data_IF_368496357863
#
_entry.id   IF_368496357863
#
_cell.length_a   1.000
_cell.length_b   1.000
_cell.length_c   1.000
_cell.angle_alpha   90.00
_cell.angle_beta   90.00
_cell.angle_gamma   90.00
#
_symmetry.space_group_name_H-M   'P 1'
#
loop_
_entity.id
_entity.type
_entity.pdbx_description
1 polymer ?
#
# COMPACT_ATOMS: atom_id res chain seq x y z
N UNK A 1 27.60 7.48 -19.59
CA UNK A 1 26.27 6.97 -20.89
C UNK A 1 26.50 5.49 -21.09
N UNK A 2 26.06 4.46 -20.21
CA UNK A 2 25.94 2.91 -20.51
C UNK A 2 24.48 2.74 -20.57
N UNK A 3 24.17 2.55 -22.07
CA UNK A 3 23.34 1.84 -22.69
C UNK A 3 22.67 0.87 -22.01
N UNK A 4 21.82 0.38 -20.46
CA UNK A 4 21.46 -0.31 -20.09
C UNK A 4 20.42 -0.03 -20.80
N UNK A 5 19.99 -1.93 -21.65
CA UNK A 5 19.37 -2.19 -22.32
C UNK A 5 17.70 -2.09 -21.05
N UNK A 6 16.79 -1.07 -21.65
CA UNK A 6 15.27 -0.97 -21.30
C UNK A 6 15.10 -2.74 -21.56
N UNK A 7 15.03 -3.91 -20.15
CA UNK A 7 14.20 -4.57 -20.73
C UNK A 7 12.81 -3.99 -20.51
N UNK A 8 12.14 -4.07 -22.06
CA UNK A 8 10.86 -3.63 -22.20
C UNK A 8 10.31 -4.83 -21.48
N UNK A 9 9.41 -3.73 -20.66
CA UNK A 9 8.48 -4.91 -19.28
C UNK A 9 8.16 -6.23 -20.07
N UNK A 10 7.18 -6.93 -19.27
CA UNK A 10 6.33 -8.07 -19.65
C UNK A 10 5.15 -8.04 -20.28
N UNK A 11 4.43 -6.64 -19.71
CA UNK A 11 3.32 -6.39 -21.40
C UNK A 11 4.22 -6.19 -22.29
N UNK A 12 5.32 -5.73 -22.97
CA UNK A 12 6.20 -5.56 -24.22
C UNK A 12 6.52 -7.31 -24.84
N UNK A 13 7.28 -7.74 -23.88
CA UNK A 13 7.58 -8.69 -24.00
C UNK A 13 6.22 -10.07 -24.70
N UNK A 14 5.19 -9.90 -23.76
CA UNK A 14 4.30 -10.56 -23.64
C UNK A 14 3.53 -9.98 -25.41
N UNK A 15 3.22 -8.79 -25.49
CA UNK A 15 2.71 -8.36 -26.21
C UNK A 15 3.74 -9.34 -27.58
N UNK A 16 5.00 -8.91 -27.93
CA UNK A 16 5.71 -9.64 -29.02
C UNK A 16 5.75 -10.76 -29.07
N UNK A 17 5.95 -11.69 -27.93
CA UNK A 17 5.49 -13.05 -27.86
C UNK A 17 3.90 -13.77 -28.74
N UNK A 18 3.14 -13.09 -28.09
CA UNK A 18 1.44 -13.34 -28.41
C UNK A 18 1.72 -12.92 -30.28
N UNK A 19 2.15 -12.20 -30.50
CA UNK A 19 1.58 -11.18 -32.01
C UNK A 19 3.03 -11.26 -33.01
N UNK A 20 4.17 -11.95 -32.87
CA UNK A 20 5.11 -11.76 -33.45
C UNK A 20 6.02 -10.66 -34.08
N UNK A 21 5.51 -9.72 -33.36
CA UNK A 21 5.84 -8.26 -33.49
C UNK A 21 7.03 -7.97 -33.37
N UNK A 22 7.66 -7.21 -33.91
CA UNK A 22 9.25 -6.68 -34.24
C UNK A 22 9.14 -5.63 -33.82
N UNK A 23 10.19 -4.51 -32.84
CA UNK A 23 10.38 -3.20 -33.09
C UNK A 23 10.56 -2.75 -34.08
N UNK A 24 9.47 -1.71 -34.08
CA UNK A 24 9.25 -0.69 -35.63
C UNK A 24 7.87 -1.30 -36.24
N UNK A 25 6.91 -2.50 -36.03
CA UNK A 25 5.72 -2.68 -36.48
C UNK A 25 4.53 -1.66 -36.07
N UNK A 26 3.87 -0.92 -36.96
CA UNK A 26 3.26 -0.05 -36.88
C UNK A 26 1.78 -0.71 -35.63
N UNK A 27 1.71 -2.02 -36.12
CA UNK A 27 0.61 -2.70 -35.13
C UNK A 27 0.71 -2.69 -33.66
N UNK A 28 2.21 -2.80 -32.96
CA UNK A 28 2.66 -2.52 -31.91
C UNK A 28 2.04 -1.94 -30.91
N UNK A 29 1.61 -0.64 -31.48
CA UNK A 29 1.15 0.24 -30.30
C UNK A 29 -0.51 -0.31 -30.01
N UNK A 30 -0.97 -0.38 -31.11
CA UNK A 30 -2.95 -1.16 -31.16
C UNK A 30 -2.96 -2.24 -30.35
N UNK A 31 -1.76 -3.35 -30.69
CA UNK A 31 -1.43 -4.24 -29.71
C UNK A 31 -1.05 -4.32 -27.81
N UNK A 32 -0.22 -3.01 -27.96
CA UNK A 32 -0.01 -2.89 -26.11
C UNK A 32 -1.30 -2.09 -25.88
N UNK A 33 -2.54 -1.36 -26.54
CA UNK A 33 -3.51 -0.65 -26.01
C UNK A 33 -4.59 -1.49 -26.01
N UNK A 34 -4.98 -2.88 -26.90
CA UNK A 34 -5.53 -4.05 -26.09
C UNK A 34 -5.12 -5.09 -25.25
N UNK A 35 -4.01 -4.62 -24.79
CA UNK A 35 -3.67 -5.61 -23.59
C UNK A 35 -3.76 -4.71 -22.42
N UNK A 36 -3.45 -3.68 -22.52
CA UNK A 36 -4.13 -2.19 -21.54
C UNK A 36 -5.01 -2.38 -21.21
N UNK A 37 -6.47 -2.55 -22.39
CA UNK A 37 -7.87 -2.72 -22.34
C UNK A 37 -7.77 -4.13 -21.56
N UNK A 38 -7.61 -5.14 -21.73
CA UNK A 38 -7.51 -6.29 -21.28
C UNK A 38 -7.70 -6.66 -19.56
N UNK A 39 -6.43 -5.64 -19.32
CA UNK A 39 -5.92 -5.49 -17.81
C UNK A 39 -6.83 -4.67 -16.90
N UNK A 40 -7.35 -3.74 -17.75
CA UNK A 40 -8.45 -2.46 -17.28
C UNK A 40 -9.93 -3.51 -16.64
N UNK A 41 -9.62 -4.60 -17.39
CA UNK A 41 -11.27 -5.65 -17.14
C UNK A 41 -11.08 -6.34 -16.11
N UNK A 42 -9.42 -6.46 -15.65
CA UNK A 42 -9.46 -7.55 -14.58
C UNK A 42 -10.61 -7.53 -13.45
N UNK A 43 -11.10 -8.39 -12.59
CA UNK A 43 -11.85 -9.07 -11.84
C UNK A 43 -11.34 -9.63 -10.62
N UNK A 44 -9.71 -9.88 -10.43
CA UNK A 44 -9.02 -10.48 -9.56
C UNK A 44 -7.45 -9.75 -9.60
N UNK A 45 -6.79 -9.90 -8.42
CA UNK A 45 -5.49 -9.40 -8.23
C UNK A 45 -4.59 -10.27 -8.70
N UNK A 46 -4.97 -11.44 -9.02
CA UNK A 46 -4.04 -12.46 -9.67
C UNK A 46 -3.72 -11.98 -10.98
N UNK A 47 -5.00 -11.85 -11.46
CA UNK A 47 -5.00 -10.98 -13.49
C UNK A 47 -3.97 -9.74 -13.50
N UNK A 48 -3.93 -9.08 -12.76
CA UNK A 48 -2.99 -8.11 -12.83
C UNK A 48 -1.06 -8.05 -11.95
N UNK A 49 -1.32 -8.80 -11.21
CA UNK A 49 -0.08 -8.98 -10.59
C UNK A 49 0.70 -9.80 -11.27
N UNK A 50 0.98 -10.41 -12.01
CA UNK A 50 2.14 -10.60 -13.50
C UNK A 50 2.63 -9.52 -13.87
N UNK A 51 2.06 -8.48 -14.43
CA UNK A 51 2.32 -7.05 -15.07
C UNK A 51 2.56 -5.82 -13.52
N UNK A 52 2.55 -6.20 -12.73
CA UNK A 52 2.72 -5.75 -11.07
C UNK A 52 4.25 -6.06 -10.51
N UNK A 53 5.34 -5.99 -11.28
CA UNK A 53 6.62 -6.53 -11.23
C UNK A 53 6.92 -5.34 -9.84
N UNK A 54 7.04 -5.94 -8.79
CA UNK A 54 7.70 -5.29 -7.48
C UNK A 54 6.86 -4.40 -6.76
N UNK A 55 6.37 -4.97 -5.78
CA UNK A 55 5.55 -4.19 -4.83
C UNK A 55 5.81 -3.21 -4.18
N UNK A 56 7.52 -3.33 -3.84
CA UNK A 56 8.20 -2.23 -3.25
C UNK A 56 8.61 -1.10 -3.95
N UNK A 57 8.56 -1.22 -5.57
CA UNK A 57 8.73 -0.56 -6.41
C UNK A 57 7.50 0.42 -6.32
N UNK A 58 7.79 1.75 -5.62
CA UNK A 58 7.17 3.14 -6.02
C UNK A 58 6.70 3.50 -7.55
N UNK A 59 7.42 2.74 -8.65
CA UNK A 59 7.14 2.74 -10.11
C UNK A 59 6.67 1.61 -10.23
N UNK A 60 6.25 0.11 -9.55
CA UNK A 60 5.77 -0.61 -10.52
C UNK A 60 4.54 -0.47 -11.37
N UNK A 61 3.51 0.18 -10.75
CA UNK A 61 2.40 0.67 -11.54
C UNK A 61 2.75 1.78 -12.63
N UNK A 62 4.05 2.51 -12.33
CA UNK A 62 4.25 3.74 -13.79
C UNK A 62 4.95 2.78 -14.73
N UNK A 63 5.21 1.20 -14.38
CA UNK A 63 6.16 0.77 -15.46
C UNK A 63 5.31 -0.09 -16.40
N UNK A 64 4.07 0.26 -16.30
CA UNK A 64 3.26 -0.12 -17.64
C UNK A 64 2.70 1.31 -18.43
N UNK A 65 3.17 1.91 -18.10
CA UNK A 65 3.73 3.39 -18.88
C UNK A 65 4.44 3.22 -19.86
N UNK A 66 5.86 2.51 -19.72
CA UNK A 66 6.84 2.68 -20.27
C UNK A 66 6.68 1.83 -22.25
N UNK A 67 6.32 0.64 -22.10
CA UNK A 67 6.05 0.54 -23.77
C UNK A 67 5.12 1.40 -24.35
N UNK A 68 4.63 2.66 -24.17
CA UNK A 68 3.92 3.80 -24.71
C UNK A 68 4.79 4.73 -24.67
N UNK A 69 5.23 5.15 -23.46
CA UNK A 69 6.43 6.41 -23.85
C UNK A 69 7.76 6.01 -24.88
N UNK A 70 7.93 4.84 -25.07
CA UNK A 70 8.86 3.91 -26.02
C UNK A 70 8.26 4.04 -27.89
N UNK A 71 6.67 4.09 -27.56
CA UNK A 71 6.03 4.29 -28.43
C UNK A 71 5.61 5.84 -29.08
N UNK A 72 5.76 6.52 -28.46
CA UNK A 72 6.01 8.00 -28.42
C UNK A 72 7.18 8.57 -28.75
N UNK A 73 8.40 8.14 -28.57
CA UNK A 73 9.68 8.16 -28.84
C UNK A 73 10.57 8.24 -29.91
N UNK A 74 9.86 6.72 -30.39
CA UNK A 74 9.89 6.15 -32.04
C UNK A 74 9.26 6.61 -32.69
N UNK A 75 8.52 7.43 -32.41
CA UNK A 75 7.28 7.94 -33.46
C UNK A 75 5.80 7.32 -34.13
N UNK A 76 5.82 5.94 -33.10
CA UNK A 76 4.86 5.42 -33.82
C UNK A 76 4.02 5.83 -33.66
N UNK A 77 3.80 6.62 -32.48
CA UNK A 77 2.51 7.90 -32.14
C UNK A 77 3.02 9.08 -31.84
N UNK A 78 1.91 10.09 -32.66
CA UNK A 78 2.22 11.56 -31.66
C UNK A 78 1.28 11.57 -30.60
N UNK A 79 1.49 12.39 -29.45
CA UNK A 79 0.84 12.91 -28.46
C UNK A 79 -0.35 13.90 -29.00
N UNK A 80 0.18 15.02 -30.10
CA UNK A 80 -0.83 15.68 -30.24
C UNK A 80 -1.19 15.30 -31.76
N UNK A 81 -2.05 15.98 -32.35
CA UNK A 81 -2.78 16.09 -33.51
C UNK A 81 -2.11 17.36 -34.13
N UNK A 82 -2.36 17.44 -35.94
CA UNK A 82 -1.84 18.80 -36.35
C UNK A 82 -2.70 20.03 -35.52
N UNK A 83 -3.72 19.87 -34.79
CA UNK A 83 -4.52 21.16 -34.49
C UNK A 83 -3.88 21.49 -32.99
N UNK A 84 -2.66 20.39 -32.51
CA UNK A 84 -1.93 21.05 -31.41
C UNK A 84 -3.03 20.09 -30.28
N UNK A 85 -4.12 19.51 -30.34
CA UNK A 85 -4.83 18.60 -29.41
C UNK A 85 -4.34 17.31 -29.55
N UNK A 86 -5.13 16.67 -27.91
CA UNK A 86 -4.13 15.16 -27.89
C UNK A 86 -4.57 14.40 -29.55
N UNK A 87 -4.12 13.32 -30.00
CA UNK A 87 -4.36 12.73 -30.94
C UNK A 87 -5.08 11.46 -30.08
N UNK A 88 -6.07 10.56 -31.22
CA UNK A 88 -6.86 9.71 -30.71
C UNK A 88 -6.32 9.05 -30.53
N UNK A 89 -4.95 8.53 -30.77
CA UNK A 89 -4.16 7.35 -30.31
C UNK A 89 -3.63 7.62 -28.89
N UNK A 90 -3.54 8.42 -28.34
CA UNK A 90 -2.98 8.98 -27.24
C UNK A 90 -4.12 9.03 -26.12
N UNK A 91 -4.91 10.01 -26.66
CA UNK A 91 -6.35 9.77 -25.76
C UNK A 91 -6.86 8.40 -25.45
N UNK A 92 -6.52 7.56 -26.38
CA UNK A 92 -6.92 6.28 -26.25
C UNK A 92 -6.00 5.67 -24.94
N UNK A 93 -4.59 6.13 -24.87
CA UNK A 93 -3.83 5.14 -23.98
C UNK A 93 -4.01 6.12 -22.89
N UNK A 94 -4.28 7.06 -22.40
CA UNK A 94 -4.56 7.55 -21.27
C UNK A 94 -5.75 7.02 -20.55
N UNK A 95 -6.69 6.86 -21.40
CA UNK A 95 -8.00 6.59 -21.04
C UNK A 95 -7.50 4.85 -20.64
N UNK A 96 -6.62 3.76 -21.69
CA UNK A 96 -6.74 2.66 -21.04
C UNK A 96 -5.53 3.21 -19.97
N UNK A 97 -4.74 3.50 -19.64
CA UNK A 97 -4.10 3.71 -18.19
C UNK A 97 -4.71 4.02 -17.16
N UNK A 98 -5.92 5.09 -17.66
CA UNK A 98 -6.61 5.55 -16.11
C UNK A 98 -7.45 4.82 -15.78
N UNK A 99 -7.76 3.67 -16.60
CA UNK A 99 -8.84 2.11 -16.65
C UNK A 99 -8.10 1.40 -15.62
N UNK A 100 -6.88 0.96 -15.75
CA UNK A 100 -6.05 0.15 -15.13
C UNK A 100 -5.95 0.57 -13.18
N UNK A 101 -5.22 1.71 -13.37
CA UNK A 101 -5.01 2.46 -12.12
C UNK A 101 -6.53 2.46 -11.41
N UNK A 102 -7.78 2.91 -12.02
CA UNK A 102 -9.03 2.62 -11.54
C UNK A 102 -9.58 1.11 -10.94
N UNK A 103 -9.34 -0.16 -11.66
CA UNK A 103 -9.52 -1.37 -11.68
C UNK A 103 -8.51 -1.86 -10.54
N UNK A 104 -7.35 -1.38 -10.80
CA UNK A 104 -6.35 -1.64 -9.05
C UNK A 104 -7.01 -1.20 -7.95
N UNK A 105 -7.36 0.03 -7.85
CA UNK A 105 -8.53 0.76 -6.81
C UNK A 105 -9.27 0.06 -6.18
N UNK A 106 -10.11 -0.56 -7.59
CA UNK A 106 -11.64 -1.44 -7.24
C UNK A 106 -11.70 -2.43 -6.44
N UNK A 107 -9.66 -3.31 -6.88
CA UNK A 107 -9.91 -4.63 -6.02
C UNK A 107 -9.39 -4.46 -4.71
N UNK A 108 -8.01 -3.21 -4.22
CA UNK A 108 -8.20 -3.19 -3.23
C UNK A 108 -7.45 -1.52 -2.94
N UNK A 109 -7.22 -1.42 -1.54
CA UNK A 109 -6.53 -0.05 -1.18
C UNK A 109 -5.23 0.23 -0.87
N UNK A 110 -4.57 -1.55 -1.18
CA UNK A 110 -3.03 -1.56 -0.64
C UNK A 110 -2.07 -0.61 -1.78
N UNK A 111 -2.35 -0.56 -3.11
CA UNK A 111 -1.79 0.09 -4.07
C UNK A 111 -2.13 1.89 -4.02
N UNK A 112 -3.01 2.26 -2.91
CA UNK A 112 -3.68 3.74 -3.27
C UNK A 112 -2.55 4.92 -2.86
N UNK A 113 -1.57 4.26 -2.23
CA UNK A 113 -0.64 5.66 -2.48
C UNK A 113 0.09 4.90 -3.34
N UNK A 114 0.66 4.56 -4.51
CA UNK A 114 1.36 4.00 -5.26
C UNK A 114 0.51 5.19 -6.98
N UNK A 115 -0.63 4.64 -6.59
CA UNK A 115 -2.08 5.20 -7.52
C UNK A 115 -2.23 6.71 -7.38
N UNK A 116 -1.75 7.05 -6.18
CA UNK A 116 -2.16 8.71 -5.79
C UNK A 116 -1.02 9.05 -6.01
N UNK A 117 0.52 8.77 -6.24
CA UNK A 117 1.97 8.91 -5.97
C UNK A 117 1.58 9.23 -8.21
N UNK A 118 1.22 8.57 -8.81
CA UNK A 118 1.00 8.00 -10.07
C UNK A 118 0.13 9.01 -10.51
N UNK A 119 -1.32 9.84 -10.25
CA UNK A 119 -1.90 10.56 -10.52
C UNK A 119 -1.79 11.83 -9.98
N UNK A 120 -1.17 12.34 -8.78
CA UNK A 120 -0.85 13.62 -8.07
C UNK A 120 0.84 13.63 -8.01
N UNK A 121 1.85 13.27 -8.07
CA UNK A 121 3.22 13.26 -7.69
C UNK A 121 3.99 13.69 -9.71
N UNK A 122 3.46 12.52 -10.10
CA UNK A 122 3.75 12.70 -11.87
C UNK A 122 2.80 13.50 -12.70
N UNK A 123 1.89 13.99 -12.01
CA UNK A 123 1.02 14.49 -12.86
C UNK A 123 0.25 14.19 -13.48
N UNK A 124 -0.08 12.84 -13.79
CA UNK A 124 -0.97 12.36 -14.58
C UNK A 124 -2.51 12.88 -14.50
N UNK A 125 -2.85 13.07 -13.40
CA UNK A 125 -4.03 13.69 -13.46
C UNK A 125 -3.57 14.80 -13.96
N UNK A 126 -2.77 15.86 -13.88
CA UNK A 126 -3.06 17.48 -14.16
C UNK A 126 -2.49 17.48 -16.10
N UNK A 127 -1.56 16.77 -16.38
CA UNK A 127 -1.30 16.89 -17.62
C UNK A 127 -2.12 15.60 -18.71
N UNK A 128 -2.81 14.85 -17.93
CA UNK A 128 -3.57 13.90 -19.14
C UNK A 128 -4.60 13.89 -18.77
N UNK A 129 -5.27 13.39 -17.84
CA UNK A 129 -6.44 12.71 -17.34
C UNK A 129 -7.68 13.65 -17.77
N UNK A 130 -7.35 14.62 -17.20
CA UNK A 130 -8.06 16.38 -16.84
C UNK A 130 -8.26 16.74 -18.39
N UNK A 131 -7.48 16.32 -19.87
CA UNK A 131 -7.44 16.81 -20.71
C UNK A 131 -8.30 15.94 -21.33
N UNK A 132 -8.64 14.73 -21.35
CA UNK A 132 -9.75 13.59 -22.51
C UNK A 132 -10.59 13.37 -22.01
N UNK A 133 -11.44 12.96 -22.82
CA UNK A 133 -13.05 13.03 -22.18
C UNK A 133 -13.16 11.49 -21.27
N UNK A 134 -12.78 10.71 -21.93
CA UNK A 134 -12.48 9.03 -21.33
C UNK A 134 -11.43 9.07 -19.74
N UNK A 135 -10.75 10.20 -19.52
CA UNK A 135 -9.84 10.36 -18.78
C UNK A 135 -11.00 11.42 -17.48
N UNK A 136 -11.13 12.17 -17.96
CA UNK A 136 -12.35 12.73 -17.06
C UNK A 136 -13.33 11.91 -16.20
N UNK A 137 -13.81 10.80 -16.96
CA UNK A 137 -14.79 9.89 -16.75
C UNK A 137 -14.08 8.86 -15.74
N UNK A 138 -12.63 8.59 -16.24
CA UNK A 138 -11.85 7.80 -14.83
C UNK A 138 -11.55 8.63 -13.57
N UNK A 139 -11.50 10.09 -13.78
CA UNK A 139 -11.62 11.03 -12.09
C UNK A 139 -12.80 10.74 -11.86
N UNK A 140 -13.78 10.96 -12.35
CA UNK A 140 -15.38 10.89 -11.68
C UNK A 140 -15.31 9.56 -10.76
N UNK A 141 -14.98 8.27 -11.42
CA UNK A 141 -15.06 6.98 -11.19
C UNK A 141 -13.92 6.70 -10.11
N UNK A 142 -13.00 7.04 -9.82
CA UNK A 142 -12.32 7.22 -8.79
C UNK A 142 -12.74 7.68 -7.49
N UNK A 143 -13.50 8.98 -7.98
CA UNK A 143 -14.14 9.69 -6.56
C UNK A 143 -15.11 9.46 -6.52
N UNK A 144 -16.43 8.70 -6.80
CA UNK A 144 -17.37 7.90 -6.88
C UNK A 144 -16.82 6.71 -6.17
N UNK A 145 -15.88 6.03 -5.87
CA UNK A 145 -15.42 4.99 -6.02
C UNK A 145 -14.06 5.52 -4.10
N UNK A 146 -14.19 6.24 -4.10
CA UNK A 146 -12.99 6.52 -2.79
C UNK A 146 -13.18 8.07 -2.27
N UNK A 147 -14.05 8.69 -3.03
CA UNK A 147 -14.43 10.13 -2.09
C UNK A 147 -13.43 10.87 -2.44
N UNK A 148 -13.10 12.29 -1.76
CA UNK A 148 -12.51 13.04 -2.43
C UNK A 148 -10.81 12.85 -1.63
N UNK A 149 -11.34 12.55 -0.11
CA UNK A 149 -9.94 11.77 0.50
C UNK A 149 -8.56 11.51 -0.42
N UNK A 150 -8.89 10.52 -1.14
CA UNK A 150 -8.11 10.01 -2.02
C UNK A 150 -7.41 10.75 -3.01
N UNK A 151 -7.95 11.87 -3.35
CA UNK A 151 -7.45 13.01 -3.83
C UNK A 151 -6.72 13.94 -3.04
N UNK A 152 -7.49 14.00 -1.89
CA UNK A 152 -6.47 15.08 -0.57
C UNK A 152 -5.39 14.45 0.05
N UNK A 153 -5.07 13.20 -0.56
CA UNK A 153 -3.26 12.66 0.38
C UNK A 153 -2.51 12.62 -0.40
N UNK A 154 -1.47 13.40 -0.34
CA UNK A 154 -0.15 13.38 -0.96
C UNK A 154 1.29 13.57 0.17
N UNK A 155 1.03 13.18 1.93
CA UNK A 155 1.60 12.95 2.59
C UNK A 155 2.23 12.20 3.10
N UNK A 156 2.62 10.89 2.68
CA UNK A 156 3.08 10.04 2.88
C UNK A 156 4.39 9.33 2.32
N UNK A 157 5.51 9.05 2.69
CA UNK A 157 6.41 8.77 2.18
C UNK A 157 8.25 9.83 1.84
N UNK A 158 7.98 10.94 2.86
CA UNK A 158 9.00 11.49 3.03
C UNK A 158 9.63 12.43 1.84
N UNK A 159 9.26 11.98 0.68
CA UNK A 159 9.50 13.02 -0.47
C UNK A 159 8.97 14.08 -0.29
N UNK A 160 9.95 15.32 -0.56
CA UNK A 160 9.58 16.82 -0.80
C UNK A 160 9.17 16.97 -2.64
N UNK A 161 7.82 17.48 -1.98
CA UNK A 161 7.56 18.72 -2.90
C UNK A 161 6.77 18.14 -4.33
N UNK A 162 5.56 17.74 -4.75
CA UNK A 162 4.96 18.47 -5.98
C UNK A 162 5.00 20.33 -5.92
N UNK A 163 6.06 20.29 -5.94
CA UNK A 163 6.52 22.18 -6.10
C UNK A 163 5.95 23.49 -5.04
N UNK A 164 4.78 23.13 -4.79
CA UNK A 164 4.08 24.17 -3.74
C UNK A 164 2.79 23.73 -3.11
N UNK A 165 2.30 24.20 -1.91
CA UNK A 165 1.27 23.57 -0.82
C UNK A 165 0.04 24.09 -1.65
N UNK A 166 0.41 24.58 -2.71
CA UNK A 166 -1.56 24.51 -3.82
C UNK A 166 -1.57 23.05 -4.51
N UNK A 167 -0.47 22.54 -4.60
CA UNK A 167 -0.89 21.39 -4.87
C UNK A 167 -1.89 20.26 -4.69
N UNK A 168 -1.43 19.91 -3.14
CA UNK A 168 -2.67 18.95 -2.43
C UNK A 168 -4.38 19.47 -3.02
N UNK A 169 -4.57 20.94 -2.66
CA UNK A 169 -5.93 20.83 -3.11
C UNK A 169 -5.91 21.25 -4.42
N UNK A 170 -4.83 21.72 -5.24
CA UNK A 170 -5.42 21.30 -7.12
C UNK A 170 -5.53 20.38 -7.45
N UNK A 171 -5.59 19.30 -6.90
CA UNK A 171 -5.51 17.73 -7.65
C UNK A 171 -6.99 18.17 -7.04
N UNK A 172 -7.38 17.64 -6.12
CA UNK A 172 -8.87 17.46 -5.43
C UNK A 172 -9.98 18.54 -6.10
N UNK A 173 -9.23 19.70 -6.88
CA UNK A 173 -9.96 20.72 -7.49
C UNK A 173 -10.37 20.37 -9.04
N UNK A 174 -9.41 19.63 -9.75
CA UNK A 174 -9.53 19.06 -10.65
C UNK A 174 -11.27 18.23 -10.88
N UNK A 175 -11.63 17.10 -9.19
CA UNK A 175 -12.81 16.63 -9.55
C UNK A 175 -13.48 16.87 -9.97
N UNK A 176 -14.07 18.19 -9.06
CA UNK A 176 -15.20 19.27 -9.42
C UNK A 176 -15.44 19.71 -11.32
N UNK A 177 -14.29 19.90 -11.82
CA UNK A 177 -13.91 19.91 -12.99
C UNK A 177 -14.46 18.84 -13.71
N UNK A 178 -13.83 17.86 -13.46
CA UNK A 178 -14.38 16.67 -14.50
C UNK A 178 -16.06 15.67 -14.43
N UNK A 179 -16.41 16.52 -12.96
CA UNK A 179 -17.72 16.45 -13.02
C UNK A 179 -18.64 17.49 -13.50
N UNK A 180 -18.30 18.68 -13.74
CA UNK A 180 -19.06 19.42 -14.34
C UNK A 180 -18.61 18.69 -16.17
N UNK A 181 -18.07 18.75 -16.37
CA UNK A 181 -17.78 18.21 -17.89
C UNK A 181 -18.34 16.87 -18.07
N UNK A 182 -18.77 15.91 -17.27
CA UNK A 182 -19.86 15.02 -17.33
C UNK A 182 -21.40 14.98 -16.96
N UNK A 183 -21.24 16.34 -16.60
CA UNK A 183 -22.82 17.17 -16.60
C UNK A 183 -23.17 16.95 -14.75
N UNK A 184 -22.67 16.62 -14.11
CA UNK A 184 -22.73 16.57 -12.66
C UNK A 184 -22.50 18.08 -12.15
N UNK A 185 -23.15 18.81 -12.14
CA UNK A 185 -23.07 20.19 -11.62
C UNK A 185 -23.21 20.44 -10.17
N UNK A 186 -24.39 20.19 -9.60
CA UNK A 186 -24.89 20.37 -8.50
C UNK A 186 -23.84 19.56 -7.56
N UNK A 187 -23.27 18.46 -7.90
CA UNK A 187 -22.17 17.54 -7.17
C UNK A 187 -20.72 18.33 -7.06
N UNK A 188 -20.66 18.75 -8.18
CA UNK A 188 -19.13 19.43 -8.24
C UNK A 188 -19.59 21.09 -7.46
N UNK A 189 -21.01 21.76 -7.14
CA UNK A 189 -20.62 22.61 -6.23
C UNK A 189 -20.90 21.78 -5.06
N UNK A 190 -20.85 21.19 -4.17
CA UNK A 190 -20.76 20.37 -3.10
C UNK A 190 -19.33 19.94 -2.46
N UNK A 191 -18.49 19.60 -3.86
CA UNK A 191 -17.44 19.41 -3.67
C UNK A 191 -16.42 20.30 -3.75
N UNK A 192 -16.67 21.27 -4.52
CA UNK A 192 -15.93 22.53 -4.15
C UNK A 192 -15.83 23.08 -2.43
N UNK A 193 -17.11 23.10 -2.42
CA UNK A 193 -17.12 23.56 -1.08
C UNK A 193 -16.80 22.62 0.06
N UNK A 194 -16.58 21.32 -0.07
CA UNK A 194 -16.67 20.54 0.63
C UNK A 194 -14.48 20.80 0.65
N UNK A 195 -14.27 21.28 -0.10
CA UNK A 195 -12.81 20.97 -0.12
C UNK A 195 -12.41 22.61 -0.06
N UNK A 196 -12.93 23.42 -0.10
CA UNK A 196 -12.44 24.67 0.43
C UNK A 196 -12.49 24.85 2.37
N UNK A 197 -13.80 24.16 2.54
CA UNK A 197 -13.80 24.20 4.27
C UNK A 197 -12.97 23.18 4.81
N UNK A 198 -12.25 22.08 4.09
CA UNK A 198 -11.11 20.86 4.73
C UNK A 198 -10.03 21.99 4.04
N UNK A 199 -9.60 23.18 3.43
CA UNK A 199 -8.57 23.92 2.88
C UNK A 199 -8.36 24.61 4.13
N UNK A 200 -9.48 25.28 4.68
CA UNK A 200 -9.51 25.80 6.06
C UNK A 200 -9.00 25.41 7.34
N UNK A 201 -9.51 23.85 7.79
CA UNK A 201 -9.46 23.84 8.32
C UNK A 201 -7.77 23.33 8.81
N UNK A 202 -7.29 22.76 7.27
CA UNK A 202 -5.28 22.54 7.10
C UNK A 202 -5.02 23.84 7.65
N UNK A 203 -5.34 24.97 7.32
CA UNK A 203 -4.34 26.41 7.84
C UNK A 203 -4.84 26.66 9.14
N UNK A 204 -5.85 26.15 9.51
CA UNK A 204 -5.67 26.06 10.81
C UNK A 204 -5.02 25.37 12.02
N UNK A 205 -4.99 24.26 11.61
CA UNK A 205 -3.70 23.07 11.99
C UNK A 205 -2.53 24.08 11.49
N UNK A 206 -1.96 24.60 10.46
CA UNK A 206 -1.23 25.05 10.27
C UNK A 206 -0.48 25.95 11.11
N UNK A 207 -1.34 26.56 11.16
CA UNK A 207 -1.41 27.99 11.96
C UNK A 207 -0.84 27.85 13.88
N UNK A 208 -1.47 26.60 13.96
CA UNK A 208 -1.04 25.95 15.39
C UNK A 208 0.41 25.38 15.84
N UNK A 209 1.10 24.78 14.55
CA UNK A 209 2.44 24.58 14.16
C UNK A 209 3.30 25.03 13.62
N UNK A 210 2.94 26.00 13.01
CA UNK A 210 4.17 26.89 12.45
C UNK A 210 5.00 27.73 13.17
N UNK A 211 6.49 27.94 12.90
CA UNK A 211 7.34 28.68 13.77
C UNK A 211 6.48 30.12 13.23
N UNK A 212 6.73 30.93 14.22
CA UNK A 212 6.30 32.40 14.04
C UNK A 212 6.95 33.24 12.50
N UNK A 213 8.01 32.33 12.03
CA UNK A 213 8.39 33.04 10.81
C UNK A 213 8.23 31.97 9.52
N UNK A 214 7.68 31.25 9.56
CA UNK A 214 7.49 30.03 8.52
C UNK A 214 6.03 30.17 8.05
N UNK A 215 6.39 31.34 6.51
CA UNK A 215 5.40 31.41 5.45
C UNK A 215 5.03 30.36 4.91
N UNK A 216 4.87 29.23 4.99
CA UNK A 216 4.97 28.45 4.22
C UNK A 216 4.77 26.89 4.74
N UNK A 217 3.62 26.21 3.78
CA UNK A 217 2.67 24.70 4.15
C UNK A 217 3.65 23.86 4.45
N UNK A 218 4.92 23.69 4.02
CA UNK A 218 6.27 22.72 3.83
C UNK A 218 7.21 23.07 5.10
N UNK A 219 7.11 24.34 5.63
CA UNK A 219 7.71 24.20 7.03
C UNK A 219 6.50 24.13 8.12
N UNK A 220 6.02 24.08 8.00
CA UNK A 220 4.47 23.87 8.69
C UNK A 220 4.45 22.01 9.09
N UNK A 221 4.29 21.29 7.95
CA UNK A 221 4.57 19.81 7.60
C UNK A 221 5.83 19.30 8.42
N UNK A 222 6.77 19.93 8.51
CA UNK A 222 7.99 19.36 9.05
C UNK A 222 7.39 19.74 10.52
N UNK A 223 7.43 20.72 10.93
CA UNK A 223 6.64 21.15 12.33
C UNK A 223 5.73 19.74 12.73
N UNK A 224 4.93 19.22 12.12
CA UNK A 224 4.00 18.23 12.48
C UNK A 224 4.73 16.77 11.73
N UNK A 225 5.26 16.88 11.55
CA UNK A 225 6.06 15.95 11.19
C UNK A 225 7.33 15.69 12.91
N UNK A 226 7.97 16.28 12.94
CA UNK A 226 8.25 16.72 14.42
C UNK A 226 7.66 16.33 15.32
N UNK A 227 6.53 16.81 15.50
CA UNK A 227 5.50 16.44 16.69
C UNK A 227 5.47 14.75 16.43
N UNK A 228 5.19 14.33 15.00
CA UNK A 228 5.03 12.79 15.34
C UNK A 228 5.70 12.01 15.54
N UNK A 229 7.43 12.44 15.37
CA UNK A 229 8.70 11.89 15.93
C UNK A 229 8.45 11.60 17.14
N UNK A 230 8.42 12.83 17.63
CA UNK A 230 8.49 13.31 19.31
C UNK A 230 7.63 12.31 20.23
N UNK A 231 6.32 12.69 19.41
CA UNK A 231 5.06 11.37 19.90
C UNK A 231 5.43 10.13 19.75
N UNK A 232 5.89 9.03 18.69
CA UNK A 232 6.49 8.09 18.60
C UNK A 232 7.74 7.46 19.33
N UNK A 233 8.55 8.42 19.97
CA UNK A 233 9.94 8.42 20.73
C UNK A 233 9.07 8.52 22.39
N UNK A 234 8.26 9.66 22.61
CA UNK A 234 7.78 9.33 23.65
C UNK A 234 6.91 7.61 23.91
N UNK A 235 6.23 7.54 23.01
CA UNK A 235 5.23 6.06 23.35
C UNK A 235 6.34 5.10 23.12
N UNK A 236 7.09 5.32 22.23
CA UNK A 236 7.97 3.85 22.42
C UNK A 236 8.90 3.58 22.61
N UNK A 237 9.83 4.41 23.08
CA UNK A 237 10.92 4.88 23.86
C UNK A 237 12.02 5.20 22.56
N UNK A 238 13.07 6.02 22.64
CA UNK A 238 13.88 6.28 21.72
C UNK A 238 14.99 5.01 21.55
N UNK A 239 14.82 4.19 22.24
CA UNK A 239 15.71 2.78 21.70
C UNK A 239 14.95 2.15 20.95
N UNK A 240 13.43 1.69 21.18
CA UNK A 240 12.63 1.31 20.59
C UNK A 240 12.46 2.24 18.86
N UNK A 241 12.29 3.40 19.02
CA UNK A 241 12.21 4.37 17.82
C UNK A 241 13.80 4.14 17.21
N UNK A 242 14.66 3.97 17.77
CA UNK A 242 16.47 3.88 16.41
C UNK A 242 16.14 2.93 16.41
N UNK A 243 15.50 1.64 17.02
CA UNK A 243 15.66 0.74 15.72
C UNK A 243 14.44 -0.17 14.82
N UNK A 244 13.69 0.53 14.91
CA UNK A 244 12.29 0.74 13.86
C UNK A 244 12.90 1.32 12.71
N UNK A 245 12.87 0.16 11.47
CA UNK A 245 13.62 0.70 9.92
C UNK A 245 12.88 1.75 9.60
N UNK A 246 13.89 2.61 8.35
CA UNK A 246 13.48 3.75 7.92
C UNK A 246 11.96 3.85 7.48
N UNK A 247 11.36 2.89 7.25
CA UNK A 247 10.13 2.49 6.06
C UNK A 247 9.26 2.68 6.96
N UNK A 248 9.36 1.75 8.41
CA UNK A 248 8.42 1.82 9.46
C UNK A 248 8.50 2.84 10.31
N UNK A 249 9.65 3.68 10.55
CA UNK A 249 8.99 4.88 10.95
C UNK A 249 8.54 6.37 10.17
N UNK A 250 8.89 6.16 8.98
CA UNK A 250 7.95 6.64 8.22
C UNK A 250 6.38 6.43 8.16
N UNK A 251 6.12 5.19 7.76
CA UNK A 251 4.60 4.69 8.46
C UNK A 251 4.12 5.11 9.40
N UNK A 252 4.85 5.39 10.48
CA UNK A 252 4.22 5.54 11.63
C UNK A 252 4.00 7.16 11.57
N UNK A 253 5.00 7.84 11.68
CA UNK A 253 4.93 9.28 10.98
C UNK A 253 3.73 9.94 10.34
N UNK A 254 3.36 8.59 9.09
CA UNK A 254 2.17 9.12 8.08
C UNK A 254 1.24 8.83 8.99
N UNK A 255 0.86 7.64 9.94
CA UNK A 255 -0.43 6.93 10.38
C UNK A 255 -0.40 8.50 11.91
N UNK A 256 0.35 8.73 12.14
CA UNK A 256 0.25 9.97 13.04
C UNK A 256 -0.56 11.53 12.66
N UNK A 257 0.09 11.58 11.37
CA UNK A 257 -0.75 12.55 10.30
C UNK A 257 -2.04 12.89 10.20
N UNK A 258 -2.02 11.45 9.60
CA UNK A 258 -3.62 11.08 8.93
C UNK A 258 -4.38 11.02 10.06
N UNK A 259 -4.13 10.31 11.46
CA UNK A 259 -5.15 10.56 12.88
C UNK A 259 -5.38 11.71 12.46
N UNK A 260 -4.15 12.49 13.14
CA UNK A 260 -4.58 13.91 13.64
C UNK A 260 -5.29 15.31 12.30
N UNK A 261 -4.79 15.02 10.47
CA UNK A 261 -5.81 15.03 9.93
C UNK A 261 -7.02 15.23 9.79
N UNK A 262 -7.51 13.60 10.20
CA UNK A 262 -9.03 13.71 10.59
C UNK A 262 -9.86 13.42 12.15
N UNK A 263 -8.74 13.80 13.03
CA UNK A 263 -9.24 14.69 14.34
C UNK A 263 -9.56 16.29 13.79
N UNK A 264 -8.95 16.56 12.94
CA UNK A 264 -9.32 17.99 12.77
C UNK A 264 -10.50 18.32 11.33
N UNK A 265 -10.78 16.72 11.05
CA UNK A 265 -11.70 16.98 10.01
C UNK A 265 -11.27 16.89 8.76
N UNK A 266 -9.97 17.17 8.57
CA UNK A 266 -9.22 17.72 7.03
C UNK A 266 -9.73 16.21 6.46
N UNK A 267 -9.46 15.18 6.77
CA UNK A 267 -9.72 13.87 6.53
C UNK A 267 -11.47 13.46 6.84
N UNK A 268 -11.95 12.15 6.67
CA UNK A 268 -13.11 11.70 6.45
C UNK A 268 -12.59 9.83 6.83
N UNK A 269 -12.06 9.45 5.53
CA UNK A 269 -11.72 8.23 5.64
C UNK A 269 -10.40 7.48 6.95
N UNK A 270 -10.79 6.67 7.57
CA UNK A 270 -9.81 6.16 8.62
C UNK A 270 -8.78 5.16 7.99
N UNK A 271 -9.01 4.37 6.84
CA UNK A 271 -8.44 3.18 6.48
C UNK A 271 -7.01 3.16 6.13
N UNK A 272 -6.32 4.74 6.12
CA UNK A 272 -5.08 4.83 5.62
C UNK A 272 -4.06 5.03 6.86
N UNK A 273 -4.62 5.75 8.18
CA UNK A 273 -4.30 5.47 9.38
C UNK A 273 -4.06 3.81 9.86
N UNK A 274 -5.21 3.43 9.51
CA UNK A 274 -4.88 1.72 9.96
C UNK A 274 -3.79 1.11 9.54
N UNK A 275 -4.05 0.89 7.77
CA UNK A 275 -3.16 0.46 7.25
C UNK A 275 -1.73 0.75 7.14
N UNK A 276 -1.55 1.87 7.49
CA UNK A 276 -0.32 2.66 7.58
C UNK A 276 0.38 1.70 8.76
N UNK A 277 -0.31 1.70 10.03
CA UNK A 277 0.21 1.16 11.04
C UNK A 277 0.07 -0.42 10.87
N UNK A 278 -0.86 -1.24 10.31
CA UNK A 278 -0.59 -2.35 10.06
C UNK A 278 0.66 -2.74 9.43
N UNK A 279 0.96 -2.30 8.44
CA UNK A 279 2.19 -2.09 7.31
C UNK A 279 3.26 -2.03 8.23
N UNK A 280 3.16 -1.39 9.14
CA UNK A 280 4.36 -1.43 9.91
C UNK A 280 4.60 -2.78 11.13
N UNK A 281 3.83 -3.15 11.57
CA UNK A 281 3.46 -4.67 12.12
C UNK A 281 3.65 -5.69 11.34
N UNK A 282 3.41 -5.65 9.91
CA UNK A 282 3.75 -6.89 8.78
C UNK A 282 4.99 -6.52 8.20
N UNK A 283 5.94 -5.50 8.26
CA UNK A 283 6.80 -4.99 8.41
C UNK A 283 8.04 -5.62 9.60
N UNK A 284 7.87 -5.07 10.52
CA UNK A 284 8.71 -5.92 11.49
C UNK A 284 8.58 -6.91 12.17
N UNK A 285 7.09 -7.65 12.06
CA UNK A 285 7.05 -9.19 11.46
C UNK A 285 7.63 -10.04 10.64
N UNK A 286 7.98 -9.25 9.21
CA UNK A 286 8.83 -9.99 8.89
C UNK A 286 9.94 -10.25 9.28
N UNK A 287 10.64 -9.35 9.30
CA UNK A 287 11.81 -8.50 10.02
C UNK A 287 12.26 -10.25 11.12
N UNK A 288 11.27 -10.42 11.93
CA UNK A 288 11.67 -11.78 12.51
C UNK A 288 11.30 -13.31 12.34
N UNK A 289 9.87 -13.73 11.82
CA UNK A 289 9.86 -14.34 11.28
C UNK A 289 9.64 -14.92 10.05
N UNK A 290 10.62 -14.38 9.29
CA UNK A 290 10.36 -14.61 7.55
C UNK A 290 12.29 -14.28 7.42
N UNK A 291 12.75 -13.04 7.20
CA UNK A 291 13.50 -12.54 6.64
C UNK A 291 14.90 -13.70 7.11
N UNK A 292 15.03 -13.58 8.53
CA UNK A 292 16.09 -14.20 8.73
C UNK A 292 16.67 -15.49 8.64
N UNK A 293 15.20 -16.31 8.13
CA UNK A 293 14.95 -17.77 7.66
C UNK A 293 14.67 -18.07 6.63
N UNK A 294 15.01 -16.97 5.51
CA UNK A 294 14.60 -17.44 3.85
C UNK A 294 15.55 -18.48 3.59
N UNK A 295 17.11 -18.38 3.79
CA UNK A 295 17.74 -20.01 3.30
C UNK A 295 17.19 -21.19 3.51
N UNK A 296 17.06 -21.15 5.25
CA UNK A 296 16.25 -22.16 5.92
C UNK A 296 15.20 -22.78 4.96
N UNK A 297 14.05 -21.65 4.95
CA UNK A 297 12.96 -21.65 4.11
C UNK A 297 12.92 -22.31 3.05
N UNK A 298 13.85 -21.84 1.71
CA UNK A 298 14.17 -21.90 0.86
C UNK A 298 14.28 -23.68 0.04
N UNK A 299 15.23 -24.19 1.27
CA UNK A 299 15.52 -25.95 1.51
C UNK A 299 14.85 -26.64 2.29
N UNK A 300 13.60 -26.31 3.26
CA UNK A 300 12.98 -26.83 3.53
C UNK A 300 11.91 -28.24 2.70
N UNK A 301 12.02 -29.20 3.52
CA UNK A 301 11.07 -30.64 3.01
C UNK A 301 9.40 -30.05 3.54
N UNK A 302 8.30 -30.63 3.03
CA UNK A 302 7.27 -30.76 3.77
C UNK A 302 6.56 -32.06 3.70
N UNK A 303 6.55 -33.08 4.58
CA UNK A 303 6.22 -34.65 4.44
C UNK A 303 5.43 -34.55 5.16
N UNK A 304 3.93 -35.45 4.52
CA UNK A 304 2.73 -35.50 5.10
C UNK A 304 2.83 -36.72 5.57
N UNK A 305 2.39 -37.16 7.38
CA UNK A 305 2.41 -37.97 8.01
C UNK A 305 2.20 -39.49 7.48
N UNK A 306 2.51 -40.78 7.79
CA UNK A 306 1.68 -41.44 7.13
C UNK A 306 0.58 -42.23 8.13
N UNK A 307 -0.90 -42.35 7.86
CA UNK A 307 -1.36 -43.14 8.84
C UNK A 307 -2.53 -41.77 9.82
N UNK A 308 -2.64 -40.70 9.19
CA UNK A 308 -3.31 -39.88 9.76
C UNK A 308 -5.07 -40.07 9.91
N UNK A 309 -5.73 -39.66 11.03
CA UNK A 309 -6.91 -39.45 10.51
C UNK A 309 -7.18 -38.22 9.89
N UNK A 310 -8.46 -38.43 9.37
CA UNK A 310 -9.04 -37.49 9.03
C UNK A 310 -9.43 -36.43 9.40
N UNK A 311 -9.12 -35.89 11.07
CA UNK A 311 -9.15 -34.96 11.29
C UNK A 311 -7.60 -34.14 11.05
N UNK A 312 -6.84 -35.14 11.74
CA UNK A 312 -5.30 -34.80 11.79
C UNK A 312 -4.62 -34.70 9.92
N UNK A 313 -5.00 -34.93 8.99
CA UNK A 313 -4.85 -34.96 7.59
C UNK A 313 -5.32 -33.00 7.14
N UNK A 314 -6.42 -32.71 7.99
CA UNK A 314 -6.93 -31.49 7.34
C UNK A 314 -5.99 -30.44 8.46
N UNK A 315 -5.49 -30.43 9.52
CA UNK A 315 -4.89 -29.83 10.37
C UNK A 315 -3.60 -29.63 9.51
N UNK A 316 -2.75 -31.02 8.99
CA UNK A 316 -1.55 -31.18 8.33
C UNK A 316 -1.93 -30.16 6.97
N UNK A 317 -2.91 -30.08 6.09
CA UNK A 317 -3.11 -29.89 4.92
C UNK A 317 -3.43 -28.00 5.57
N UNK A 318 -4.28 -27.44 6.34
CA UNK A 318 -3.41 -26.20 6.80
C UNK A 318 -2.25 -25.79 7.12
N UNK A 319 -1.75 -26.80 7.84
CA UNK A 319 0.06 -26.15 7.92
C UNK A 319 0.38 -26.23 5.96
N UNK A 320 0.76 -27.43 5.24
CA UNK A 320 1.09 -27.38 4.12
C UNK A 320 1.01 -26.05 3.44
N UNK A 321 -0.48 -25.42 3.43
CA UNK A 321 -0.72 -24.21 2.91
C UNK A 321 0.55 -23.09 3.25
N UNK A 322 0.42 -22.76 4.61
CA UNK A 322 1.25 -21.79 4.86
C UNK A 322 2.84 -22.42 4.95
N UNK A 323 3.18 -23.69 4.68
CA UNK A 323 4.42 -23.90 4.13
C UNK A 323 5.40 -23.26 3.01
N UNK A 324 4.11 -23.52 2.12
CA UNK A 324 3.62 -23.85 0.65
C UNK A 324 3.90 -21.85 0.18
N UNK A 325 3.40 -21.05 0.93
CA UNK A 325 3.49 -20.37 0.98
C UNK A 325 4.75 -18.94 1.57
N UNK A 326 5.43 -20.03 2.66
CA UNK A 326 7.10 -19.14 3.33
C UNK A 326 7.64 -19.65 1.76
N UNK A 327 7.90 -20.98 1.34
CA UNK A 327 8.73 -21.35 0.37
C UNK A 327 8.56 -20.69 -1.46
N UNK A 328 7.54 -20.24 -1.53
CA UNK A 328 6.88 -19.24 -2.82
C UNK A 328 7.50 -17.86 -2.65
N UNK A 329 7.28 -17.49 -1.07
CA UNK A 329 8.08 -16.13 -0.71
C UNK A 329 9.41 -16.34 -0.55
N UNK A 330 10.24 -17.11 -0.24
CA UNK A 330 11.29 -16.83 -0.05
C UNK A 330 12.53 -17.52 -1.37
N UNK A 331 11.68 -17.69 -2.48
CA UNK A 331 12.05 -17.08 -3.88
C UNK A 331 12.08 -16.10 -4.33
N UNK A 332 11.27 -15.00 -3.90
CA UNK A 332 11.38 -13.37 -3.70
C UNK A 332 11.44 -12.94 -2.65
N UNK A 333 12.29 -12.66 -2.04
CA UNK A 333 12.52 -12.14 -0.71
C UNK A 333 12.07 -10.60 -0.94
N UNK A 334 12.25 -9.80 -1.96
CA UNK A 334 11.42 -8.74 -2.27
C UNK A 334 9.54 -8.54 -1.39
N UNK A 335 9.17 -9.66 -1.56
CA UNK A 335 7.87 -9.88 -1.15
C UNK A 335 7.68 -11.06 0.30
N UNK A 336 7.62 -10.52 1.26
CA UNK A 336 7.52 -11.37 2.40
C UNK A 336 6.00 -11.67 2.52
N UNK A 337 5.78 -12.69 3.16
CA UNK A 337 4.83 -13.34 3.22
C UNK A 337 3.55 -11.78 3.92
N UNK A 338 1.72 -11.55 3.95
CA UNK A 338 1.70 -10.58 4.15
C UNK A 338 0.83 -11.13 5.93
N UNK A 339 0.39 -9.79 6.71
CA UNK A 339 0.36 -9.77 7.99
C UNK A 339 -0.21 -11.18 8.53
N UNK A 340 -1.00 -11.61 7.84
CA UNK A 340 -2.16 -13.07 7.71
C UNK A 340 -1.30 -13.89 7.98
N UNK A 341 -0.78 -14.20 6.78
CA UNK A 341 0.43 -15.09 6.19
C UNK A 341 1.38 -15.06 7.74
N UNK A 342 1.90 -14.26 7.85
CA UNK A 342 3.07 -13.93 9.20
C UNK A 342 2.27 -14.30 10.63
N UNK A 343 1.27 -14.09 10.96
CA UNK A 343 0.07 -14.25 12.19
C UNK A 343 0.21 -15.94 12.20
N UNK A 344 0.26 -16.62 11.08
CA UNK A 344 -0.04 -18.07 10.83
C UNK A 344 1.40 -18.93 11.43
N UNK A 345 2.39 -18.19 11.17
CA UNK A 345 3.89 -18.47 11.29
C UNK A 345 3.92 -18.77 12.43
N UNK A 346 3.58 -17.43 13.44
CA UNK A 346 3.52 -16.95 14.78
C UNK A 346 2.66 -18.10 15.52
N UNK A 347 1.31 -18.98 15.36
CA UNK A 347 0.75 -19.21 15.49
C UNK A 347 1.57 -20.76 15.69
N UNK A 348 2.00 -21.35 14.46
CA UNK A 348 2.50 -22.85 14.42
C UNK A 348 3.49 -22.38 14.36
N UNK A 349 4.55 -21.73 15.49
CA UNK A 349 5.81 -21.64 15.97
C UNK A 349 6.23 -22.91 16.90
N UNK A 350 5.53 -23.01 17.46
CA UNK A 350 5.78 -24.24 19.01
C UNK A 350 4.07 -25.70 18.17
N UNK A 351 4.03 -25.35 16.83
CA UNK A 351 2.79 -26.26 16.53
C UNK A 351 3.46 -27.54 16.27
N UNK A 352 2.96 -28.95 17.51
CA UNK A 352 3.09 -29.85 17.26
C UNK A 352 3.13 -31.34 15.78
N UNK A 353 1.70 -30.66 15.06
CA UNK A 353 1.57 -30.84 13.89
C UNK A 353 2.71 -30.31 12.51
N UNK A 354 2.70 -29.14 12.55
CA UNK A 354 3.77 -28.58 11.95
C UNK A 354 5.38 -29.07 11.93
N UNK A 355 5.77 -29.50 13.18
CA UNK A 355 6.77 -30.00 13.51
C UNK A 355 6.93 -31.72 13.19
N UNK A 356 5.94 -32.45 12.95
CA UNK A 356 5.81 -33.47 12.40
C UNK A 356 5.71 -33.63 10.83
N UNK A 357 5.64 -32.38 10.33
CA UNK A 357 5.55 -32.24 8.55
C UNK A 357 6.73 -31.88 8.43
N UNK A 358 7.46 -31.10 9.33
CA UNK A 358 8.61 -30.45 8.81
C UNK A 358 9.72 -30.15 9.60
N UNK A 359 11.12 -30.26 9.60
CA UNK A 359 11.92 -30.20 10.57
C UNK A 359 12.31 -28.19 10.75
N UNK A 360 11.75 -27.18 10.15
CA UNK A 360 12.08 -26.02 9.58
C UNK A 360 11.52 -25.35 10.80
N UNK A 361 10.62 -25.50 11.50
CA UNK A 361 10.06 -24.68 12.94
C UNK A 361 11.08 -25.42 13.75
N UNK A 362 10.87 -26.14 13.99
CA UNK A 362 12.28 -26.88 14.88
C UNK A 362 13.39 -26.11 14.90
N UNK A 363 14.11 -26.17 13.82
CA UNK A 363 15.03 -25.26 13.56
C UNK A 363 15.58 -24.16 13.73
N UNK A 364 14.79 -23.54 13.34
CA UNK A 364 14.24 -21.94 13.50
C UNK A 364 13.96 -21.89 14.87
N UNK A 365 13.48 -22.49 15.93
CA UNK A 365 13.27 -22.90 17.45
C UNK A 365 14.37 -22.74 18.31
N UNK A 366 15.23 -23.78 17.22
CA UNK A 366 16.51 -23.93 18.53
C UNK A 366 17.45 -22.83 18.00
N UNK A 367 17.40 -22.37 16.67
CA UNK A 367 18.51 -21.33 16.51
C UNK A 367 17.90 -20.02 17.21
N UNK A 368 17.20 -19.95 17.45
CA UNK A 368 16.45 -18.46 17.70
C UNK A 368 16.69 -18.15 19.64
N UNK A 369 16.25 -19.63 19.90
CA UNK A 369 16.04 -19.82 21.88
C UNK A 369 17.82 -19.60 22.11
N UNK A 370 18.78 -20.30 21.02
CA UNK A 370 20.27 -20.26 21.56
C UNK A 370 20.37 -19.08 21.81
N UNK A 371 19.79 -17.90 20.56
CA UNK A 371 20.23 -16.34 20.58
C UNK A 371 19.72 -15.54 21.56
N UNK A 372 18.41 -15.97 21.94
CA UNK A 372 17.54 -15.37 23.11
C UNK A 372 16.83 -16.83 23.67
N UNK A 373 17.17 -16.44 24.91
CA UNK A 373 16.49 -17.80 26.02
C UNK A 373 14.76 -17.14 25.80
N UNK A 374 13.93 -17.86 25.58
CA UNK A 374 12.46 -17.36 25.85
C UNK A 374 11.86 -16.87 24.42
N UNK A 375 12.76 -17.13 23.28
CA UNK A 375 11.87 -16.44 21.98
C UNK A 375 10.35 -16.88 21.82
N UNK A 376 10.72 -17.91 22.01
CA UNK A 376 9.18 -18.94 21.80
C UNK A 376 8.40 -18.35 22.74
N UNK A 377 8.71 -17.99 24.12
CA UNK A 377 7.39 -17.10 24.46
C UNK A 377 7.10 -15.76 24.03
N UNK A 378 8.42 -15.06 23.50
CA UNK A 378 7.65 -13.67 23.18
C UNK A 378 7.15 -14.07 22.13
N UNK A 379 7.39 -15.10 21.02
CA UNK A 379 6.47 -15.50 19.56
C UNK A 379 4.80 -15.49 20.38
N UNK A 380 4.97 -16.20 21.25
CA UNK A 380 3.63 -16.59 21.35
C UNK A 380 2.45 -15.49 22.34
N UNK A 381 3.14 -14.43 23.07
CA UNK A 381 3.16 -13.32 23.32
C UNK A 381 2.46 -12.21 22.31
N UNK A 382 3.47 -12.17 21.51
CA UNK A 382 3.21 -11.37 20.33
C UNK A 382 1.47 -12.04 19.36
N UNK A 383 1.61 -13.49 19.35
CA UNK A 383 0.53 -13.60 18.68
C UNK A 383 -0.89 -13.79 19.27
N UNK A 384 -0.42 -13.58 20.49
CA UNK A 384 -1.75 -13.61 21.27
C UNK A 384 -2.02 -11.86 21.65
N UNK A 385 -1.49 -10.84 21.48
CA UNK A 385 -1.32 -9.55 21.36
C UNK A 385 -2.09 -9.04 19.89
N UNK A 386 -1.83 -9.90 18.56
CA UNK A 386 -2.72 -9.54 17.41
C UNK A 386 -3.64 -10.45 17.61
N UNK A 387 -4.23 -11.36 18.18
CA UNK A 387 -6.00 -12.01 18.58
C UNK A 387 -6.24 -11.06 19.70
N UNK A 388 -5.77 -10.37 20.34
CA UNK A 388 -6.71 -9.36 21.40
C UNK A 388 -7.71 -8.85 20.55
N UNK A 389 -8.79 -8.47 20.87
CA UNK A 389 -10.10 -8.05 20.13
C UNK A 389 -10.33 -6.58 20.63
N UNK A 390 -10.48 -5.53 20.04
CA UNK A 390 -10.73 -4.78 20.34
C UNK A 390 -12.48 -4.24 20.07
N UNK A 391 -13.01 -3.75 21.34
CA UNK A 391 -14.67 -3.07 21.11
C UNK A 391 -14.91 -1.97 20.19
N UNK A 392 -15.73 -2.33 18.77
CA UNK A 392 -16.18 -0.99 17.90
C UNK A 392 -17.50 -1.44 17.81
N UNK A 393 -18.15 -0.63 17.79
CA UNK A 393 -19.97 -0.52 17.55
C UNK A 393 -20.27 -1.93 17.85
N UNK A 394 -20.42 -2.44 19.06
CA UNK A 394 -20.51 -3.71 19.99
C UNK A 394 -20.17 -5.21 19.08
N UNK A 395 -18.89 -4.69 17.86
CA UNK A 395 -18.06 -5.75 17.43
C UNK A 395 -16.81 -5.80 18.42
N UNK A 396 -16.66 -6.71 17.92
CA UNK A 396 -14.57 -7.33 18.50
C UNK A 396 -13.67 -7.41 17.79
N UNK A 397 -13.33 -7.11 16.79
CA UNK A 397 -12.18 -7.27 15.30
C UNK A 397 -10.79 -7.48 16.20
N UNK A 398 -10.29 -8.24 15.42
CA UNK A 398 -8.69 -8.45 15.71
C UNK A 398 -8.11 -7.48 14.58
N UNK A 399 -6.96 -7.52 15.14
CA UNK A 399 -5.59 -6.41 14.10
C UNK A 399 -5.99 -6.62 12.64
N UNK A 400 -6.15 -8.12 12.23
CA UNK A 400 -6.50 -8.38 10.96
C UNK A 400 -7.28 -8.13 10.49
N UNK A 401 -8.81 -8.45 11.06
CA UNK A 401 -10.12 -8.29 10.47
C UNK A 401 -10.19 -6.28 10.14
N UNK A 402 -9.61 -6.16 10.94
CA UNK A 402 -9.15 -4.41 10.85
C UNK A 402 -8.29 -3.92 9.74
N UNK A 403 -6.86 -4.63 9.45
CA UNK A 403 -5.82 -4.53 7.91
C UNK A 403 -7.19 -5.26 7.23
N UNK A 404 -7.95 -5.73 7.32
CA UNK A 404 -8.43 -6.31 5.75
C UNK A 404 -9.60 -5.55 5.89
N UNK A 405 -10.82 -5.22 6.47
CA UNK A 405 -11.27 -4.16 6.68
C UNK A 405 -11.20 -2.46 5.82
N UNK A 406 -9.93 -2.35 6.50
CA UNK A 406 -8.84 -0.99 6.01
C UNK A 406 -8.78 -1.05 4.35
N UNK A 407 -8.25 -2.37 3.80
CA UNK A 407 -8.00 -2.95 2.81
C UNK A 407 -8.90 -3.33 1.70
N UNK A 408 -10.05 -3.07 2.06
CA UNK A 408 -11.21 -3.14 1.34
C UNK A 408 -12.29 -2.30 0.84
N UNK A 409 -12.52 -1.73 -0.57
CA UNK A 409 -13.32 -0.64 -0.12
C UNK A 409 -14.84 -0.58 -0.17
N UNK A 410 -15.33 0.33 0.61
CA UNK A 410 -16.85 0.43 1.11
C UNK A 410 -17.28 0.08 2.36
N UNK A 411 -16.11 0.14 3.11
CA UNK A 411 -16.46 -0.25 4.37
C UNK A 411 -16.38 1.14 5.65
N UNK A 412 -16.40 2.43 4.84
CA UNK A 412 -15.78 3.77 5.19
C UNK A 412 -17.35 4.44 5.85
N UNK A 413 -18.96 4.10 5.08
CA UNK A 413 -19.49 5.29 5.19
C UNK A 413 -20.41 5.48 6.36
N UNK A 414 -20.51 4.61 7.52
CA UNK A 414 -21.84 4.46 7.96
C UNK A 414 -21.77 5.19 9.75
N UNK A 415 -20.57 5.89 10.00
CA UNK A 415 -20.24 6.48 11.42
C UNK A 415 -19.42 7.72 11.75
N UNK A 416 -19.93 7.98 12.64
CA UNK A 416 -19.33 9.20 13.51
C UNK A 416 -17.91 9.41 13.65
N UNK A 417 -16.71 10.27 13.22
CA UNK A 417 -15.45 10.44 13.54
C UNK A 417 -14.96 10.14 15.33
N UNK A 418 -15.56 10.77 16.14
CA UNK A 418 -16.04 11.02 17.51
C UNK A 418 -15.81 9.64 17.96
N UNK A 419 -16.77 8.46 17.40
CA UNK A 419 -17.11 6.92 17.64
C UNK A 419 -15.64 6.23 17.53
N UNK A 420 -15.13 6.74 16.43
CA UNK A 420 -13.83 5.94 15.70
C UNK A 420 -12.72 6.29 16.70
N UNK A 421 -12.56 7.51 16.63
CA UNK A 421 -11.09 8.62 17.42
C UNK A 421 -11.02 7.89 18.73
N UNK A 422 -11.98 7.11 19.50
CA UNK A 422 -11.36 6.27 20.77
C UNK A 422 -10.87 5.62 20.65
N UNK A 423 -11.39 4.54 19.87
CA UNK A 423 -10.64 3.09 19.14
C UNK A 423 -9.92 3.04 18.39
N UNK A 424 -9.44 4.19 17.62
CA UNK A 424 -8.29 4.20 16.85
C UNK A 424 -7.04 4.67 18.00
N UNK A 425 -7.22 5.49 18.93
CA UNK A 425 -6.67 5.92 19.75
C UNK A 425 -6.49 4.45 21.18
N UNK A 426 -7.17 3.44 21.31
CA UNK A 426 -6.82 2.05 21.80
C UNK A 426 -6.08 1.65 20.87
N UNK A 427 -6.59 1.29 19.53
CA UNK A 427 -5.45 0.76 18.77
C UNK A 427 -4.18 1.06 18.31
N UNK A 428 -4.18 2.33 18.29
CA UNK A 428 -2.79 3.07 18.63
C UNK A 428 -2.04 3.31 19.83
N UNK A 429 -2.87 2.70 20.56
CA UNK A 429 -2.66 3.21 22.63
C UNK A 429 -2.25 1.91 23.19
N UNK A 430 -2.65 0.78 22.87
CA UNK A 430 -2.14 0.06 23.35
C UNK A 430 -1.41 -1.26 22.71
N UNK A 431 -2.04 -2.10 21.47
CA UNK A 431 -1.57 -3.48 21.16
C UNK A 431 -0.23 -2.80 20.25
N UNK A 432 0.40 -1.66 19.42
CA UNK A 432 1.17 -1.56 18.27
C UNK A 432 2.59 -1.23 19.51
N UNK A 433 2.50 -0.83 20.65
CA UNK A 433 3.69 -0.75 21.75
C UNK A 433 4.00 -1.53 21.79
N UNK A 434 3.28 -2.47 22.19
CA UNK A 434 3.82 -3.76 22.84
C UNK A 434 3.80 -5.15 21.55
N UNK A 435 3.44 -4.68 21.10
CA UNK A 435 3.43 -5.52 20.08
C UNK A 435 5.30 -5.25 19.25
N UNK A 436 5.20 -3.85 18.73
CA UNK A 436 6.79 -3.53 18.30
C UNK A 436 7.76 -3.62 19.02
N UNK A 437 7.45 -3.21 20.50
CA UNK A 437 8.83 -3.17 21.43
C UNK A 437 9.10 -4.78 21.20
N UNK A 438 8.15 -5.65 21.33
CA UNK A 438 8.23 -7.49 21.38
C UNK A 438 8.91 -7.71 20.22
N UNK A 439 8.78 -7.23 18.89
CA UNK A 439 8.93 -7.74 17.79
C UNK A 439 10.46 -7.24 17.43
N UNK A 440 11.11 -5.87 17.66
CA UNK A 440 12.03 -5.36 18.03
C UNK A 440 13.29 -5.84 19.03
N UNK A 441 12.64 -5.83 20.11
CA UNK A 441 13.59 -7.29 21.28
C UNK A 441 13.91 -8.70 20.60
N UNK A 442 13.11 -9.03 19.77
CA UNK A 442 13.02 -10.39 18.93
C UNK A 442 13.95 -10.19 17.86
N UNK A 443 14.20 -9.05 17.13
CA UNK A 443 14.89 -8.79 16.22
C UNK A 443 16.48 -8.27 16.41
N UNK A 444 16.45 -8.24 17.62
CA UNK A 444 17.68 -7.86 18.05
C UNK A 444 18.42 -8.97 18.24
N UNK A 445 17.59 -9.90 19.18
CA UNK A 445 18.24 -11.09 20.29
C UNK A 445 18.92 -12.17 18.47
N UNK A 446 17.96 -11.68 17.51
CA UNK A 446 18.37 -12.77 16.42
C UNK A 446 20.09 -12.06 15.78
N UNK A 447 19.86 -10.55 16.28
CA UNK A 447 21.43 -9.95 15.46
C UNK A 447 22.77 -9.82 16.50
N UNK A 448 22.78 -10.35 17.79
CA UNK A 448 23.51 -10.67 18.22
C UNK A 448 24.51 -11.78 18.24
N UNK A 449 24.74 -12.19 16.85
CA UNK A 449 25.48 -13.30 16.30
C UNK A 449 27.13 -12.94 16.18
#
# INVERSE_FOLDING_TARGET
MNTKTIHLDALADDARRRLGLVPGDPGLFRALLDSMRRIGRATSLEQISPHLHDEDDPLCVWRLKWPFIYCLREGYVSAFDASGKYSTEYADWVEAFGHILFTIAKLTKQYDPWIQHTLNFEDFLFNELQHVAGGQRVVCDFYDLRGIDFFLVHYFGGQTTAASDTALFESARLVPKCLRASGREEEAGLVEREIDDREKRLREIVTEYSPPHAASLSGTLDGLRLLAERFWVDYLSSEVWALCCDTSRQDLVDAFVAEYMLQNGVLKGWSQAVLSLCKVIEREMASVFFLPWIEHIGSASFDMPENLSRSQAKRAQSRQITFQVLQSSSRQPSHPPTLGQLLFVGKFWCDSVMDQCTNLFREMRETADRSASGFSNMAARFVKLCEETHEVDGEHPTVMELRNAAAHPGRESDFTWPEYVGWLKEFLGKPPREALRLLIQMREALKSK
#
